data_IF_366705078955
#
_entry.id   IF_366705078955
#
_cell.length_a   1.000
_cell.length_b   1.000
_cell.length_c   1.000
_cell.angle_alpha   90.00
_cell.angle_beta   90.00
_cell.angle_gamma   90.00
#
_symmetry.space_group_name_H-M   'P 1'
#
loop_
_entity.id
_entity.type
_entity.pdbx_description
1 polymer ?
#
# COMPACT_ATOMS: atom_id res chain seq x y z
N UNK A 1 8.94 -5.14 -31.39
CA UNK A 1 8.22 -6.58 -30.76
C UNK A 1 7.24 -5.80 -29.26
N UNK A 2 6.01 -5.89 -29.00
CA UNK A 2 5.87 -5.60 -27.78
C UNK A 2 5.99 -6.50 -26.43
N UNK A 3 6.44 -5.79 -25.75
CA UNK A 3 6.32 -6.27 -24.38
C UNK A 3 5.39 -6.75 -23.44
N UNK A 4 5.46 -7.69 -23.24
CA UNK A 4 4.49 -8.34 -22.03
C UNK A 4 4.97 -7.86 -20.34
N UNK A 5 4.45 -7.33 -20.12
CA UNK A 5 4.76 -6.71 -18.74
C UNK A 5 3.57 -7.12 -17.65
N UNK A 6 3.58 -8.21 -16.84
CA UNK A 6 3.39 -8.80 -15.64
C UNK A 6 2.81 -7.83 -14.52
N UNK A 7 2.23 -7.34 -14.11
CA UNK A 7 2.37 -6.79 -12.65
C UNK A 7 1.61 -7.50 -11.17
N UNK A 8 2.51 -8.03 -10.74
CA UNK A 8 2.08 -9.06 -10.09
C UNK A 8 2.19 -9.00 -8.85
N UNK A 9 0.95 -9.12 -7.81
CA UNK A 9 0.69 -8.64 -6.08
C UNK A 9 -0.27 -9.08 -5.80
N UNK A 10 -1.11 -8.76 -4.54
CA UNK A 10 -1.98 -8.68 -3.73
C UNK A 10 -3.23 -8.52 -4.28
N UNK A 11 -3.22 -8.31 -5.67
CA UNK A 11 -4.22 -7.86 -6.13
C UNK A 11 -5.96 -8.03 -6.34
N UNK A 12 -5.89 -9.40 -5.48
CA UNK A 12 -7.16 -10.22 -5.71
C UNK A 12 -8.88 -9.60 -4.96
N UNK A 13 -7.91 -8.80 -3.96
CA UNK A 13 -8.57 -8.37 -2.92
C UNK A 13 -8.43 -6.51 -2.44
N UNK A 14 -9.99 -6.28 -2.38
CA UNK A 14 -9.74 -4.66 -2.17
C UNK A 14 -8.68 -4.37 -1.09
N UNK A 15 -7.63 -3.46 -1.09
CA UNK A 15 -6.73 -2.83 -0.22
C UNK A 15 -6.29 -1.70 -0.77
N UNK A 16 -6.49 -0.68 -0.39
CA UNK A 16 -6.43 0.70 -1.27
C UNK A 16 -4.92 0.92 -1.67
N UNK A 17 -3.52 0.59 -1.10
CA UNK A 17 -2.21 0.72 -1.49
C UNK A 17 -1.74 -0.84 -2.20
N UNK A 18 -2.07 -1.83 -1.99
CA UNK A 18 -1.86 -3.02 -2.64
C UNK A 18 -2.15 -2.50 -4.28
N UNK A 19 -4.05 -2.53 -4.62
CA UNK A 19 -4.46 -1.83 -5.78
C UNK A 19 -3.81 -0.68 -6.27
N UNK A 20 -3.64 0.42 -5.58
CA UNK A 20 -2.85 1.55 -6.33
C UNK A 20 -1.45 1.26 -6.79
N UNK A 21 -0.92 0.77 -6.31
CA UNK A 21 0.57 0.30 -6.81
C UNK A 21 1.09 -0.01 -7.97
N UNK A 22 0.04 -0.76 -8.90
CA UNK A 22 0.39 -1.28 -10.03
C UNK A 22 -0.34 -0.68 -11.18
N UNK A 23 -1.52 0.19 -10.75
CA UNK A 23 -2.16 1.40 -11.69
C UNK A 23 -0.69 2.45 -11.91
N UNK A 24 -0.29 3.11 -10.67
CA UNK A 24 0.66 4.09 -10.70
C UNK A 24 1.51 3.85 -11.42
N UNK A 25 2.48 2.73 -11.55
CA UNK A 25 3.22 2.21 -11.79
C UNK A 25 3.11 1.98 -13.58
N UNK A 26 1.90 1.47 -13.91
CA UNK A 26 1.10 1.26 -15.51
C UNK A 26 1.55 2.97 -16.00
N UNK A 27 0.80 3.89 -14.90
CA UNK A 27 0.63 5.67 -15.07
C UNK A 27 2.26 5.83 -15.79
N UNK A 28 2.84 5.45 -14.92
CA UNK A 28 4.35 5.80 -14.92
C UNK A 28 5.02 5.42 -16.55
N UNK A 29 4.69 4.23 -16.58
CA UNK A 29 5.11 3.35 -18.31
C UNK A 29 4.47 4.22 -19.25
N UNK A 30 3.39 4.73 -19.10
CA UNK A 30 2.54 5.58 -19.95
C UNK A 30 3.09 6.94 -20.27
N UNK A 31 3.65 7.88 -19.19
CA UNK A 31 3.65 8.56 -19.00
C UNK A 31 4.76 9.12 -19.98
N UNK A 32 5.12 10.83 -20.28
CA UNK A 32 6.13 11.17 -20.61
C UNK A 32 7.72 10.95 -20.64
N UNK A 33 7.56 10.20 -18.87
CA UNK A 33 9.31 9.58 -18.53
C UNK A 33 9.33 8.54 -19.29
N UNK A 34 8.98 7.90 -19.75
CA UNK A 34 9.51 6.34 -20.84
C UNK A 34 8.86 7.08 -22.35
N UNK A 35 10.11 6.93 -22.75
CA UNK A 35 10.47 6.91 -24.41
C UNK A 35 9.48 6.13 -25.17
N UNK A 36 9.16 4.88 -25.07
CA UNK A 36 8.90 4.03 -25.98
C UNK A 36 7.66 3.26 -25.12
N UNK A 37 6.81 3.73 -24.60
CA UNK A 37 5.55 3.38 -24.31
C UNK A 37 4.76 2.82 -24.38
N UNK A 38 4.83 2.52 -26.14
CA UNK A 38 3.71 2.49 -27.05
C UNK A 38 3.73 1.04 -27.13
N UNK A 39 5.08 0.44 -26.67
CA UNK A 39 5.79 -1.41 -26.70
C UNK A 39 5.28 -2.05 -25.80
N UNK A 40 4.17 -1.19 -24.66
CA UNK A 40 4.14 -2.51 -23.73
C UNK A 40 2.62 -2.70 -23.72
N UNK A 41 2.35 -3.76 -23.44
CA UNK A 41 1.45 -4.84 -23.00
C UNK A 41 1.38 -4.84 -21.54
N UNK A 42 0.46 -4.57 -20.27
CA UNK A 42 -0.05 -4.76 -18.88
C UNK A 42 -0.73 -6.26 -18.97
N UNK A 43 -0.37 -6.77 -18.19
CA UNK A 43 -1.26 -8.31 -17.43
C UNK A 43 -1.24 -7.82 -16.05
N UNK A 44 -2.59 -7.58 -15.42
CA UNK A 44 -2.16 -7.70 -14.10
C UNK A 44 -2.30 -8.89 -13.22
N UNK A 45 -1.94 -9.30 -12.73
CA UNK A 45 -1.51 -10.70 -12.36
C UNK A 45 -1.81 -11.19 -10.55
N UNK A 46 -2.66 -11.81 -10.23
CA UNK A 46 -2.58 -11.96 -9.03
C UNK A 46 -2.63 -13.33 -8.42
N UNK A 47 -2.80 -14.30 -7.11
CA UNK A 47 -3.35 -15.86 -6.89
C UNK A 47 -4.28 -16.07 -7.86
N UNK A 48 -5.52 -15.27 -6.91
CA UNK A 48 -6.75 -14.96 -7.95
C UNK A 48 -7.37 -13.99 -9.10
N UNK A 49 -8.09 -14.53 -10.04
CA UNK A 49 -8.80 -13.63 -10.69
C UNK A 49 -9.90 -12.70 -9.87
N UNK A 50 -10.03 -11.18 -9.80
CA UNK A 50 -10.65 -10.29 -9.66
C UNK A 50 -11.05 -9.61 -10.65
N UNK A 51 -12.50 -8.96 -10.25
CA UNK A 51 -12.84 -7.52 -10.45
C UNK A 51 -13.13 -6.92 -9.42
N UNK A 52 -12.21 -5.71 -9.97
CA UNK A 52 -12.25 -4.85 -8.73
C UNK A 52 -13.17 -3.20 -9.40
N UNK A 53 -12.95 -3.39 -10.53
CA UNK A 53 -13.21 -1.89 -11.48
C UNK A 53 -14.27 -1.53 -10.51
N UNK A 54 -15.35 -1.05 -10.05
CA UNK A 54 -16.17 -0.56 -8.82
C UNK A 54 -15.27 0.42 -8.28
N UNK A 55 -14.14 0.30 -7.58
CA UNK A 55 -13.16 1.06 -7.35
C UNK A 55 -12.06 1.38 -7.93
N UNK A 56 -12.62 1.65 -8.88
CA UNK A 56 -11.07 2.20 -10.23
C UNK A 56 -10.07 1.39 -10.44
N UNK A 57 -9.95 -0.37 -9.84
CA UNK A 57 -8.87 -0.91 -10.04
C UNK A 57 -8.86 -1.72 -11.31
N UNK A 58 -7.74 -2.63 -11.65
CA UNK A 58 -7.86 -3.00 -12.93
C UNK A 58 -8.34 -4.70 -12.33
N UNK A 59 -9.32 -5.36 -13.45
CA UNK A 59 -9.45 -6.24 -13.24
C UNK A 59 -7.99 -7.79 -13.19
N UNK A 60 -7.95 -9.03 -12.71
CA UNK A 60 -6.68 -9.12 -12.66
C UNK A 60 -7.00 -10.87 -13.04
N UNK A 61 -5.48 -11.47 -13.68
CA UNK A 61 -5.74 -12.73 -14.17
C UNK A 61 -4.63 -13.81 -12.74
N UNK A 62 -5.28 -15.12 -12.60
CA UNK A 62 -4.21 -15.95 -12.16
C UNK A 62 -3.11 -15.89 -12.32
N UNK A 63 -1.86 -15.36 -11.55
CA UNK A 63 -0.63 -15.93 -12.21
C UNK A 63 -0.36 -17.23 -12.95
N UNK A 64 -0.80 -18.28 -12.34
CA UNK A 64 -0.81 -19.64 -12.40
C UNK A 64 -0.99 -19.77 -14.15
N UNK A 65 -1.91 -19.00 -14.63
CA UNK A 65 -2.48 -19.50 -16.01
C UNK A 65 -1.60 -18.49 -17.27
N UNK A 66 -0.71 -18.03 -16.81
CA UNK A 66 0.50 -17.46 -17.39
C UNK A 66 1.78 -18.56 -17.81
N UNK A 67 1.73 -19.32 -16.70
CA UNK A 67 3.17 -20.52 -17.00
C UNK A 67 2.82 -21.21 -17.84
N UNK A 68 1.82 -21.84 -18.41
CA UNK A 68 2.09 -22.54 -19.52
C UNK A 68 2.20 -22.25 -21.00
N UNK A 69 2.13 -20.43 -21.53
CA UNK A 69 2.39 -19.72 -22.23
C UNK A 69 3.73 -19.58 -22.80
N UNK A 70 3.68 -19.78 -24.12
CA UNK A 70 5.07 -20.13 -24.53
C UNK A 70 5.32 -18.15 -25.74
N UNK A 71 5.14 -17.67 -23.79
CA UNK A 71 5.35 -15.91 -24.35
C UNK A 71 6.69 -15.85 -23.17
N UNK A 72 7.12 -14.60 -23.31
CA UNK A 72 8.03 -14.13 -23.07
C UNK A 72 8.09 -13.14 -21.74
N UNK A 73 8.01 -12.65 -20.76
CA UNK A 73 7.00 -12.04 -19.94
C UNK A 73 8.24 -11.49 -18.67
N UNK A 74 8.21 -10.35 -18.22
CA UNK A 74 8.17 -9.13 -18.06
C UNK A 74 7.40 -9.01 -15.98
N UNK A 75 7.90 -9.67 -15.64
CA UNK A 75 7.35 -9.55 -14.29
C UNK A 75 8.17 -8.66 -13.09
N UNK A 76 6.71 -7.64 -12.61
CA UNK A 76 7.36 -7.04 -11.65
C UNK A 76 6.20 -7.28 -10.51
N UNK A 77 6.94 -7.75 -9.54
CA UNK A 77 6.82 -7.88 -8.21
C UNK A 77 6.26 -6.58 -7.51
N UNK A 78 5.14 -5.69 -7.28
CA UNK A 78 4.60 -4.43 -7.31
C UNK A 78 4.83 -4.00 -5.97
N UNK A 79 5.81 -4.52 -5.33
CA UNK A 79 5.73 -3.33 -3.45
C UNK A 79 4.92 -4.70 -2.70
N UNK A 80 4.51 -4.41 -1.86
CA UNK A 80 3.85 -5.03 -0.50
C UNK A 80 4.59 -5.69 0.03
N UNK A 81 4.01 -5.85 1.34
CA UNK A 81 4.50 -6.98 2.53
C UNK A 81 4.85 -8.21 2.28
N UNK A 82 5.10 -8.36 1.16
CA UNK A 82 5.40 -9.81 0.16
C UNK A 82 6.43 -11.04 0.33
N UNK A 83 7.32 -10.72 0.76
CA UNK A 83 8.11 -11.39 0.83
C UNK A 83 8.58 -12.62 1.59
N UNK A 84 8.46 -12.47 2.70
CA UNK A 84 7.74 -13.73 3.94
C UNK A 84 5.78 -14.21 4.01
N UNK A 85 5.63 -13.82 2.80
CA UNK A 85 3.82 -14.59 3.20
C UNK A 85 3.95 -15.97 2.28
N UNK A 86 3.64 -16.67 3.29
CA UNK A 86 3.37 -18.41 2.76
C UNK A 86 1.98 -18.26 2.19
N UNK A 87 1.39 -19.09 1.34
CA UNK A 87 -0.09 -19.72 1.14
C UNK A 87 -0.86 -19.53 2.32
N UNK A 88 -0.74 -20.19 2.68
CA UNK A 88 -1.47 -20.64 4.54
C UNK A 88 -1.41 -18.95 4.93
N UNK A 89 -0.41 -18.07 5.46
CA UNK A 89 -0.92 -16.56 5.63
C UNK A 89 -1.71 -16.17 4.73
N UNK A 90 -1.51 -15.93 3.53
CA UNK A 90 -2.58 -15.24 2.63
C UNK A 90 -3.95 -15.77 3.08
N UNK A 91 -4.26 -16.66 2.83
CA UNK A 91 -5.40 -17.91 2.99
C UNK A 91 -6.23 -17.28 4.13
N UNK A 92 -5.52 -17.64 5.60
CA UNK A 92 -5.85 -16.68 6.64
C UNK A 92 -6.88 -15.66 6.34
N UNK A 93 -6.11 -14.74 5.45
CA UNK A 93 -6.18 -13.44 6.02
C UNK A 93 -7.92 -13.08 4.66
N UNK A 94 -7.60 -14.02 3.73
CA UNK A 94 -9.19 -13.69 2.55
C UNK A 94 -10.13 -14.07 3.78
N UNK A 95 -10.17 -14.99 4.94
CA UNK A 95 -11.58 -15.59 5.76
C UNK A 95 -12.32 -14.78 6.46
N UNK A 96 -13.56 -14.82 5.80
CA UNK A 96 -14.43 -13.78 6.76
C UNK A 96 -15.17 -14.28 8.47
N UNK A 97 -14.49 -15.51 8.62
CA UNK A 97 -14.78 -15.85 9.62
C UNK A 97 -13.45 -15.99 10.70
N UNK A 98 -13.38 -15.14 11.44
CA UNK A 98 -12.65 -15.06 12.72
C UNK A 98 -11.93 -15.72 13.35
N UNK A 99 -13.02 -16.94 14.01
CA UNK A 99 -12.72 -18.13 14.69
C UNK A 99 -12.07 -18.83 13.59
N UNK A 100 -12.08 -18.97 12.25
CA UNK A 100 -11.52 -19.77 11.32
C UNK A 100 -10.24 -19.61 11.39
N UNK A 101 -10.10 -18.56 10.86
CA UNK A 101 -8.78 -17.61 10.49
C UNK A 101 -7.89 -17.79 11.56
N UNK A 102 -8.59 -17.84 13.11
CA UNK A 102 -7.47 -18.11 14.34
C UNK A 102 -6.98 -19.60 13.84
N UNK A 103 -8.18 -20.66 13.94
CA UNK A 103 -7.89 -22.22 13.72
C UNK A 103 -6.85 -22.07 13.00
N UNK A 104 -6.86 -21.55 11.80
CA UNK A 104 -5.90 -21.79 10.69
C UNK A 104 -4.31 -21.55 11.21
N UNK A 105 -4.78 -20.31 11.76
CA UNK A 105 -2.87 -19.51 12.42
C UNK A 105 -2.71 -20.53 13.02
N UNK A 106 -3.15 -20.68 14.14
CA UNK A 106 -3.30 -21.99 15.23
C UNK A 106 -2.36 -23.12 14.99
N UNK A 107 -3.04 -23.98 13.78
CA UNK A 107 -2.72 -25.32 12.97
C UNK A 107 -1.22 -24.82 12.42
N UNK A 108 -1.07 -23.90 11.56
CA UNK A 108 0.34 -23.04 10.65
C UNK A 108 1.24 -23.23 12.08
N UNK A 109 1.33 -23.07 13.11
CA UNK A 109 2.69 -23.30 14.32
C UNK A 109 2.76 -24.75 14.82
N UNK A 110 2.04 -25.58 14.25
CA UNK A 110 2.36 -27.12 14.59
C UNK A 110 2.97 -27.16 13.12
N UNK A 111 2.01 -27.14 12.04
CA UNK A 111 2.17 -28.03 10.56
C UNK A 111 2.01 -27.06 9.33
N UNK A 112 3.29 -26.45 9.59
CA UNK A 112 3.20 -25.06 8.30
C UNK A 112 2.72 -25.49 6.91
N UNK A 113 3.21 -26.72 6.71
CA UNK A 113 3.10 -27.50 5.51
C UNK A 113 1.98 -28.18 5.38
N UNK A 114 1.26 -28.84 6.05
CA UNK A 114 -0.25 -29.18 5.54
C UNK A 114 -1.10 -28.11 5.14
N UNK A 115 -0.92 -26.55 6.41
CA UNK A 115 -1.50 -25.67 6.38
C UNK A 115 -1.81 -25.17 4.85
N UNK A 116 -0.53 -25.06 4.41
CA UNK A 116 0.32 -24.64 2.93
C UNK A 116 -0.75 -25.34 1.79
N UNK A 117 -0.83 -26.80 2.22
CA UNK A 117 -1.19 -27.60 0.91
C UNK A 117 -2.91 -27.52 1.04
N UNK A 118 -3.43 -27.66 1.90
CA UNK A 118 -4.88 -27.10 2.46
C UNK A 118 -5.13 -25.99 1.87
N UNK A 119 -4.64 -25.23 2.09
CA UNK A 119 -4.92 -23.67 1.74
C UNK A 119 -4.68 -23.54 0.28
N UNK A 120 -3.95 -24.36 -0.51
CA UNK A 120 -3.96 -24.16 -2.07
C UNK A 120 -4.99 -25.21 -2.51
N UNK A 121 -5.83 -25.46 -2.18
CA UNK A 121 -6.97 -26.50 -2.35
C UNK A 121 -8.18 -25.21 -2.59
N UNK A 122 -8.06 -24.39 -2.07
CA UNK A 122 -9.16 -23.02 -1.87
C UNK A 122 -8.64 -21.61 -2.78
N UNK A 123 -7.45 -21.79 -2.14
CA UNK A 123 -6.51 -20.38 -2.96
C UNK A 123 -5.19 -21.12 -3.78
N UNK A 124 -5.65 -21.18 -4.66
CA UNK A 124 -4.57 -22.12 -5.59
C UNK A 124 -3.35 -21.31 -6.23
N UNK A 125 -3.07 -21.12 -5.53
CA UNK A 125 -1.49 -20.52 -5.62
C UNK A 125 -0.22 -21.14 -6.23
N UNK A 126 0.05 -20.38 -7.33
CA UNK A 126 1.32 -21.64 -8.30
C UNK A 126 2.41 -22.20 -7.37
N UNK A 127 2.64 -21.31 -5.99
CA UNK A 127 4.05 -21.81 -5.40
C UNK A 127 3.66 -21.58 -3.63
N UNK A 128 4.34 -22.13 -2.62
CA UNK A 128 3.99 -22.24 -1.21
C UNK A 128 4.59 -20.13 -0.67
N UNK A 129 5.05 -19.54 -1.57
CA UNK A 129 5.47 -18.19 -1.37
C UNK A 129 5.42 -17.44 -2.30
N UNK A 130 3.32 -17.37 -2.86
CA UNK A 130 3.50 -16.94 -3.76
C UNK A 130 4.18 -15.61 -4.92
N UNK A 131 4.48 -14.43 -3.87
CA UNK A 131 5.25 -13.65 -4.35
C UNK A 131 6.42 -13.44 -4.70
N UNK A 132 6.97 -14.77 -4.93
CA UNK A 132 8.44 -15.07 -5.01
C UNK A 132 8.24 -16.30 -6.22
N UNK A 133 7.94 -15.92 -7.42
CA UNK A 133 8.22 -16.61 -8.59
C UNK A 133 9.48 -17.00 -8.81
N UNK A 134 9.11 -17.98 -10.02
CA UNK A 134 10.04 -19.27 -10.29
C UNK A 134 10.64 -19.07 -11.56
N UNK A 135 11.28 -18.52 -12.19
CA UNK A 135 11.43 -18.50 -13.59
C UNK A 135 11.39 -19.85 -14.39
N UNK A 136 11.83 -21.06 -13.70
CA UNK A 136 11.94 -22.27 -14.16
C UNK A 136 10.35 -22.96 -14.20
N UNK A 137 9.42 -21.72 -13.61
CA UNK A 137 8.09 -22.04 -13.56
C UNK A 137 6.98 -22.28 -15.24
N UNK A 138 7.94 -21.56 -15.87
CA UNK A 138 6.99 -20.22 -17.07
C UNK A 138 7.85 -21.41 -18.05
N UNK A 139 7.29 -21.65 -19.58
CA UNK A 139 7.51 -22.23 -20.64
C UNK A 139 8.51 -21.53 -21.38
N UNK A 140 7.85 -19.87 -21.37
CA UNK A 140 8.62 -18.79 -22.07
C UNK A 140 9.87 -17.60 -21.08
N UNK A 141 10.83 -17.16 -20.95
CA UNK A 141 11.82 -16.84 -20.77
C UNK A 141 10.74 -15.81 -19.89
N UNK A 142 11.46 -15.30 -18.95
CA UNK A 142 11.01 -14.80 -17.80
C UNK A 142 12.38 -13.87 -17.23
N UNK A 143 12.24 -12.32 -17.13
CA UNK A 143 12.82 -11.46 -16.33
C UNK A 143 11.96 -11.25 -14.89
N UNK A 144 12.62 -11.23 -13.64
CA UNK A 144 11.87 -11.26 -12.33
C UNK A 144 12.22 -9.76 -11.55
N UNK A 145 11.48 -8.98 -11.47
CA UNK A 145 11.76 -7.36 -10.70
C UNK A 145 11.01 -7.35 -9.81
N UNK A 146 11.92 -7.22 -8.52
CA UNK A 146 10.96 -7.14 -7.16
C UNK A 146 10.86 -5.29 -7.08
N UNK A 147 9.91 -4.90 -7.21
CA UNK A 147 10.03 -3.24 -7.00
C UNK A 147 9.70 -2.93 -5.72
N UNK A 148 10.27 -2.04 -4.58
CA UNK A 148 10.43 -1.25 -3.63
C UNK A 148 9.46 -2.79 -2.61
N UNK A 149 9.99 -4.17 -2.73
CA UNK A 149 8.81 -4.94 -2.01
C UNK A 149 9.30 -4.53 -0.39
N UNK A 150 8.59 -5.23 0.45
CA UNK A 150 8.62 -5.57 2.09
C UNK A 150 8.77 -7.09 2.57
N UNK A 151 9.19 -7.30 3.44
CA UNK A 151 9.39 -8.26 4.47
C UNK A 151 10.81 -8.95 3.84
N UNK A 152 10.72 -10.21 4.82
CA UNK A 152 12.21 -10.89 4.97
C UNK A 152 11.91 -12.50 4.22
N UNK A 153 12.58 -13.23 3.37
CA UNK A 153 12.32 -14.32 2.35
C UNK A 153 12.70 -15.28 3.44
N UNK A 154 11.73 -16.75 3.94
CA UNK A 154 12.53 -17.38 4.29
C UNK A 154 13.76 -18.32 3.64
N UNK A 155 14.70 -19.03 4.52
CA UNK A 155 16.18 -19.16 3.31
C UNK A 155 15.94 -20.38 2.58
N UNK A 156 14.64 -21.26 2.64
CA UNK A 156 14.00 -22.13 1.50
C UNK A 156 13.41 -21.26 0.05
N UNK A 157 14.06 -20.03 0.30
CA UNK A 157 13.46 -18.94 -1.14
C UNK A 157 14.45 -18.52 -1.71
N UNK A 158 15.03 -18.15 -0.99
CA UNK A 158 17.01 -17.77 -1.16
C UNK A 158 17.11 -17.56 -2.51
N UNK A 159 17.17 -18.81 -2.96
CA UNK A 159 18.21 -19.32 -4.25
C UNK A 159 17.02 -18.34 -5.43
N UNK A 160 15.60 -18.58 -5.11
CA UNK A 160 14.91 -17.92 -6.20
C UNK A 160 14.94 -16.35 -5.98
N UNK A 161 14.81 -15.65 -4.91
CA UNK A 161 15.53 -14.38 -5.10
C UNK A 161 16.62 -13.49 -5.62
N UNK A 162 17.74 -15.20 -5.47
CA UNK A 162 18.53 -14.36 -6.43
C UNK A 162 18.68 -14.42 -7.43
N UNK A 163 18.03 -15.25 -8.06
CA UNK A 163 17.52 -15.55 -9.70
C UNK A 163 16.91 -14.27 -10.11
N UNK A 164 16.19 -13.20 -9.11
CA UNK A 164 15.62 -12.21 -9.33
C UNK A 164 17.25 -11.12 -10.48
N UNK A 165 16.40 -10.42 -11.45
CA UNK A 165 17.43 -9.28 -12.19
C UNK A 165 17.22 -7.93 -11.94
N UNK A 166 16.24 -7.76 -11.00
CA UNK A 166 16.74 -7.02 -9.53
C UNK A 166 15.16 -6.83 -8.73
N UNK A 167 16.50 -6.36 -7.31
CA UNK A 167 15.96 -6.31 -6.40
C UNK A 167 15.67 -4.76 -5.46
N UNK A 168 14.26 -3.97 -5.55
CA UNK A 168 14.74 -3.39 -4.24
C UNK A 168 13.58 -3.21 -3.31
N UNK A 169 14.15 -2.60 -2.23
CA UNK A 169 13.66 -2.92 -1.14
C UNK A 169 12.69 -1.32 -0.29
N UNK A 170 11.99 -1.27 -0.32
CA UNK A 170 11.35 0.28 0.31
C UNK A 170 11.35 0.58 2.22
N UNK A 171 12.15 -0.16 2.93
CA UNK A 171 12.25 -0.20 3.98
C UNK A 171 13.30 -1.02 4.68
N UNK A 172 14.23 0.01 5.79
CA UNK A 172 15.64 -0.13 6.48
C UNK A 172 15.61 -1.99 6.64
N UNK A 173 14.22 -2.28 7.46
CA UNK A 173 14.17 -3.62 8.33
C UNK A 173 14.49 -4.75 7.00
N UNK A 174 13.32 -4.76 5.95
CA UNK A 174 13.56 -5.62 4.57
C UNK A 174 14.88 -5.79 4.27
N UNK A 175 15.69 -4.47 4.25
CA UNK A 175 17.11 -4.34 3.76
C UNK A 175 17.71 -5.09 4.79
N UNK A 176 18.09 -4.85 5.65
CA UNK A 176 18.79 -5.80 6.96
C UNK A 176 18.62 -7.19 7.00
N UNK A 177 17.44 -7.40 7.04
CA UNK A 177 17.08 -8.83 6.77
C UNK A 177 17.06 -8.98 5.51
N UNK A 178 17.83 -8.44 4.28
CA UNK A 178 18.02 -9.33 2.96
C UNK A 178 19.26 -9.10 2.48
N UNK A 179 20.04 -8.47 3.11
CA UNK A 179 21.60 -7.81 2.44
C UNK A 179 22.39 -8.64 2.33
N UNK A 180 22.67 -9.82 3.22
CA UNK A 180 23.01 -10.87 3.07
C UNK A 180 22.44 -12.22 1.67
N UNK A 181 21.77 -11.97 1.02
CA UNK A 181 21.05 -13.01 0.04
C UNK A 181 21.26 -12.52 -1.32
N UNK A 182 21.35 -10.79 -1.79
CA UNK A 182 21.67 -10.36 -2.57
C UNK A 182 21.69 -9.30 -3.29
N UNK A 183 22.06 -8.56 -4.22
CA UNK A 183 22.30 -7.40 -4.46
C UNK A 183 21.10 -6.88 -4.23
N UNK A 184 20.87 -5.51 -3.74
CA UNK A 184 19.57 -5.03 -3.27
C UNK A 184 19.88 -3.32 -3.19
N UNK A 185 18.63 -3.14 -3.59
CA UNK A 185 18.71 -1.37 -3.47
C UNK A 185 17.57 -0.80 -2.17
N UNK A 186 17.68 -0.17 -1.87
CA UNK A 186 16.94 0.55 -0.69
C UNK A 186 16.33 1.91 -1.25
N UNK A 187 14.78 1.83 -1.82
CA UNK A 187 14.81 2.58 -2.94
C UNK A 187 12.91 2.76 -2.03
N UNK A 188 12.26 4.21 -2.09
CA UNK A 188 10.91 4.47 -1.26
C UNK A 188 10.13 3.46 -1.84
N UNK A 189 9.14 3.37 -1.45
CA UNK A 189 7.61 2.57 -2.08
C UNK A 189 6.96 3.57 -3.19
N UNK A 190 7.33 3.32 -4.20
CA UNK A 190 6.74 3.48 -5.67
C UNK A 190 5.49 4.55 -5.38
N UNK A 191 4.49 4.44 -4.61
CA UNK A 191 3.25 5.15 -4.32
C UNK A 191 3.76 6.72 -4.08
N UNK A 192 5.06 6.70 -3.63
CA UNK A 192 5.16 8.24 -3.11
C UNK A 192 5.03 9.36 -4.76
N UNK A 193 5.39 8.56 -5.73
CA UNK A 193 5.33 9.57 -6.88
C UNK A 193 4.15 9.57 -7.70
N UNK A 194 2.65 9.64 -6.92
CA UNK A 194 1.76 9.66 -6.98
C UNK A 194 1.87 11.36 -7.77
N UNK A 195 1.90 11.78 -6.84
CA UNK A 195 1.95 13.39 -7.29
C UNK A 195 2.76 13.89 -8.04
N UNK A 196 3.22 13.29 -9.09
CA UNK A 196 4.00 13.39 -10.35
C UNK A 196 3.12 12.57 -11.29
N UNK A 197 2.64 12.27 -11.03
CA UNK A 197 1.63 11.27 -11.70
C UNK A 197 0.15 11.71 -12.21
N UNK A 198 -0.60 12.62 -11.31
CA UNK A 198 -1.83 12.65 -11.03
C UNK A 198 -1.86 14.41 -10.31
N UNK A 199 -2.77 14.94 -11.61
CA UNK A 199 -3.13 16.44 -11.29
C UNK A 199 -4.55 16.88 -11.17
N UNK A 200 -4.84 17.86 -11.15
CA UNK A 200 -5.91 18.48 -10.48
C UNK A 200 -7.15 18.10 -11.91
N UNK A 201 -6.77 18.20 -13.04
CA UNK A 201 -7.79 17.42 -14.00
C UNK A 201 -7.55 16.17 -14.15
N UNK A 202 -6.59 15.56 -13.64
CA UNK A 202 -6.93 13.93 -13.80
C UNK A 202 -8.11 13.66 -12.43
N UNK A 203 -7.72 14.44 -11.43
CA UNK A 203 -9.26 14.39 -9.87
C UNK A 203 -10.09 14.67 -10.91
N UNK A 204 -10.46 15.37 -11.51
CA UNK A 204 -11.69 16.15 -11.94
C UNK A 204 -12.27 15.20 -12.53
N UNK A 205 -11.43 14.48 -13.25
CA UNK A 205 -12.17 13.10 -14.18
C UNK A 205 -12.29 11.60 -13.56
N UNK A 206 -11.83 11.88 -12.46
CA UNK A 206 -11.71 10.10 -11.73
C UNK A 206 -12.10 9.97 -9.93
N UNK A 207 -12.61 11.66 -9.56
CA UNK A 207 -13.28 11.59 -8.59
C UNK A 207 -14.71 12.66 -8.28
N UNK A 208 -15.78 11.69 -7.92
CA UNK A 208 -17.04 12.50 -7.94
C UNK A 208 -17.29 14.04 -7.26
N UNK A 209 -17.95 14.38 -8.35
CA UNK A 209 -18.18 16.06 -7.74
C UNK A 209 -18.44 16.19 -6.05
N UNK A 210 -19.45 15.75 -5.51
CA UNK A 210 -19.65 15.63 -4.26
C UNK A 210 -18.33 15.36 -3.18
N UNK A 211 -17.27 15.06 -3.04
CA UNK A 211 -16.01 14.88 -2.84
C UNK A 211 -15.51 15.65 -3.35
N UNK A 212 -15.14 16.11 -4.11
CA UNK A 212 -13.90 17.64 -4.72
C UNK A 212 -15.09 19.00 -4.12
N UNK A 213 -16.15 19.13 -3.88
CA UNK A 213 -16.82 19.77 -3.23
C UNK A 213 -16.77 20.10 -2.14
N UNK A 214 -17.14 19.11 -0.93
CA UNK A 214 -16.64 18.43 0.11
C UNK A 214 -15.30 18.44 0.64
N UNK A 215 -14.46 18.80 -0.25
CA UNK A 215 -13.03 18.95 0.41
C UNK A 215 -12.54 20.44 0.08
N UNK A 216 -13.20 21.38 -0.94
CA UNK A 216 -12.62 22.65 -1.24
C UNK A 216 -13.27 23.26 -0.56
N UNK A 217 -14.20 23.13 0.52
CA UNK A 217 -14.98 23.96 1.50
C UNK A 217 -14.91 23.58 2.66
N UNK A 218 -13.92 22.91 3.42
CA UNK A 218 -13.52 22.11 4.73
C UNK A 218 -12.55 22.40 4.76
N UNK A 219 -11.26 22.91 6.25
CA UNK A 219 -10.50 22.84 6.28
C UNK A 219 -10.43 21.46 7.14
N UNK A 220 -9.60 20.28 6.95
CA UNK A 220 -9.96 19.41 7.64
C UNK A 220 -8.71 18.30 7.49
N UNK A 221 -8.93 17.56 8.40
CA UNK A 221 -7.41 16.34 8.67
C UNK A 221 -8.47 14.88 8.36
N UNK A 222 -7.79 14.30 8.50
CA UNK A 222 -8.00 12.67 7.55
C UNK A 222 -7.76 11.66 8.84
N UNK A 223 -8.81 10.85 9.60
CA UNK A 223 -7.83 9.77 10.61
C UNK A 223 -8.52 8.46 9.54
N UNK A 224 -7.63 7.95 9.55
CA UNK A 224 -7.84 6.14 9.39
C UNK A 224 -7.58 5.05 10.31
N UNK A 225 -7.96 4.28 10.84
CA UNK A 225 -7.57 3.34 11.77
C UNK A 225 -8.25 2.01 11.60
N UNK A 226 -7.17 0.80 11.83
CA UNK A 226 -7.88 -0.53 11.90
C UNK A 226 -7.81 -1.01 13.19
N UNK A 227 -9.04 -1.37 13.79
CA UNK A 227 -8.85 -1.95 14.80
C UNK A 227 -8.17 -2.75 15.41
N UNK A 228 -6.94 -3.31 14.70
CA UNK A 228 -6.22 -4.65 15.55
C UNK A 228 -5.02 -3.94 15.44
N UNK A 229 -4.96 -2.44 14.97
CA UNK A 229 -3.75 -1.93 14.64
C UNK A 229 -3.96 -0.77 16.09
N UNK A 230 -4.71 -0.05 16.34
CA UNK A 230 -4.84 0.74 17.68
C UNK A 230 -4.81 0.17 19.43
N UNK A 231 -4.46 1.41 19.93
CA UNK A 231 -4.41 1.13 21.58
C UNK A 231 -5.78 1.95 22.09
N UNK A 232 -6.02 2.30 22.18
CA UNK A 232 -7.36 2.90 22.41
C UNK A 232 -8.85 3.02 22.03
N UNK A 233 -9.86 2.91 22.24
CA UNK A 233 -11.20 2.59 22.04
C UNK A 233 -11.86 3.77 21.14
N UNK A 234 -12.43 3.57 20.42
CA UNK A 234 -13.48 4.47 19.23
C UNK A 234 -13.84 5.23 20.17
N UNK A 235 -14.61 5.51 21.63
CA UNK A 235 -15.08 6.63 22.51
C UNK A 235 -13.53 7.51 23.08
N UNK A 236 -12.39 6.89 23.26
CA UNK A 236 -11.43 7.31 23.39
C UNK A 236 -11.36 8.48 22.59
N UNK A 237 -11.34 8.09 21.32
CA UNK A 237 -10.86 8.26 19.63
C UNK A 237 -11.72 9.55 19.61
N UNK A 238 -13.33 9.64 20.09
CA UNK A 238 -13.96 10.44 19.20
C UNK A 238 -13.75 11.85 20.39
N UNK A 239 -13.36 11.40 21.59
CA UNK A 239 -13.56 12.56 22.76
C UNK A 239 -12.50 13.57 21.87
N UNK A 240 -11.17 13.08 21.20
CA UNK A 240 -9.87 14.25 21.16
C UNK A 240 -10.44 14.67 19.42
N UNK A 241 -11.37 13.94 19.22
CA UNK A 241 -12.09 14.66 17.78
C UNK A 241 -12.65 15.93 17.91
N UNK A 242 -13.90 15.24 18.84
CA UNK A 242 -14.53 16.67 19.39
C UNK A 242 -13.95 17.25 19.84
N UNK A 243 -12.37 17.94 20.67
CA UNK A 243 -12.01 18.58 20.77
C UNK A 243 -11.19 19.46 19.87
N UNK A 244 -10.68 18.40 18.70
CA UNK A 244 -10.13 19.19 18.11
C UNK A 244 -10.96 19.99 17.28
N UNK A 245 -12.49 19.90 17.13
CA UNK A 245 -13.22 20.36 16.20
C UNK A 245 -13.71 21.64 16.92
N UNK A 246 -14.33 21.40 18.23
CA UNK A 246 -14.44 22.70 19.11
C UNK A 246 -13.46 23.36 18.93
N UNK A 247 -12.24 23.36 19.65
CA UNK A 247 -11.32 24.22 19.81
C UNK A 247 -10.16 24.32 18.61
N UNK A 248 -10.15 23.82 17.68
CA UNK A 248 -9.17 23.90 16.51
C UNK A 248 -9.72 24.51 15.57
N UNK A 249 -11.03 24.42 15.49
CA UNK A 249 -12.47 24.75 14.28
C UNK A 249 -11.83 23.85 13.13
N UNK A 250 -11.27 22.65 13.28
CA UNK A 250 -11.23 22.01 12.45
C UNK A 250 -11.94 20.91 12.01
N UNK A 251 -12.38 20.49 10.85
CA UNK A 251 -13.09 19.27 10.49
C UNK A 251 -12.11 17.96 10.39
N UNK A 252 -13.43 17.07 10.86
CA UNK A 252 -12.51 15.65 10.76
C UNK A 252 -13.42 14.76 9.46
N UNK A 253 -12.37 14.13 9.39
CA UNK A 253 -12.58 13.24 7.91
C UNK A 253 -12.48 11.93 8.56
N UNK A 254 -12.98 10.70 8.92
CA UNK A 254 -12.93 9.70 8.94
C UNK A 254 -12.59 8.92 7.38
N UNK A 255 -11.49 8.01 7.54
CA UNK A 255 -11.54 7.44 6.16
C UNK A 255 -10.67 6.14 6.24
N UNK A 256 -11.87 5.04 5.56
CA UNK A 256 -11.71 3.82 5.78
C UNK A 256 -10.88 3.68 4.46
N UNK A 257 -10.25 3.05 4.62
CA UNK A 257 -9.15 2.41 3.22
C UNK A 257 -8.85 1.26 3.22
N UNK A 258 -9.36 0.43 3.57
CA UNK A 258 -9.28 -1.22 3.87
C UNK A 258 -10.52 -1.69 4.14
N UNK A 259 -11.00 -2.52 3.45
CA UNK A 259 -12.04 -3.11 3.43
C UNK A 259 -12.74 -4.73 3.57
N UNK A 260 -10.71 -5.69 3.67
CA UNK A 260 -10.91 -6.55 3.67
C UNK A 260 -11.04 -7.10 4.99
N UNK A 261 -11.27 -8.60 5.26
CA UNK A 261 -11.62 -8.89 6.53
C UNK A 261 -10.06 -8.75 7.16
N UNK A 262 -10.02 -8.98 8.53
CA UNK A 262 -9.12 -7.98 9.60
C UNK A 262 -8.38 -6.91 9.30
N UNK A 263 -8.81 -6.03 8.16
CA UNK A 263 -8.50 -4.71 7.74
C UNK A 263 -9.57 -3.84 7.46
N UNK A 264 -11.05 -4.05 8.48
CA UNK A 264 -11.72 -3.60 8.07
C UNK A 264 -11.70 -2.29 9.30
N UNK A 265 -11.56 -1.20 8.54
CA UNK A 265 -11.50 0.34 9.38
C UNK A 265 -12.77 1.01 9.66
N UNK A 266 -13.59 0.52 8.68
CA UNK A 266 -15.25 0.90 8.78
C UNK A 266 -15.71 0.93 10.15
N UNK A 267 -15.37 -0.35 10.28
CA UNK A 267 -16.23 -1.11 11.56
C UNK A 267 -15.98 -0.01 12.88
N UNK A 268 -14.51 0.32 12.85
CA UNK A 268 -13.50 1.16 13.94
C UNK A 268 -14.23 2.32 13.72
N UNK A 269 -14.15 2.83 13.02
CA UNK A 269 -14.50 4.38 12.47
C UNK A 269 -16.01 4.77 12.63
N UNK A 270 -16.71 3.99 12.15
CA UNK A 270 -18.71 3.81 12.53
C UNK A 270 -18.49 3.98 13.91
N UNK A 271 -17.92 3.48 14.91
CA UNK A 271 -17.93 3.20 16.26
C UNK A 271 -17.56 4.85 16.81
N UNK A 272 -16.61 5.26 15.94
CA UNK A 272 -16.01 6.62 16.31
C UNK A 272 -16.98 7.67 16.28
N UNK A 273 -17.67 7.31 15.31
CA UNK A 273 -18.61 8.65 15.02
C UNK A 273 -19.90 8.59 15.65
N UNK A 274 -19.93 7.33 15.67
CA UNK A 274 -21.49 6.79 16.70
C UNK A 274 -21.09 7.62 18.43
N UNK A 275 -19.91 7.41 18.77
CA UNK A 275 -19.67 8.50 20.75
C UNK A 275 -19.36 9.57 20.20
N UNK A 276 -18.90 10.16 18.81
CA UNK A 276 -18.68 11.84 18.84
C UNK A 276 -19.80 12.12 19.18
N UNK A 277 -19.70 13.41 19.22
CA UNK A 277 -21.24 14.62 19.74
C UNK A 277 -20.85 15.64 18.89
N UNK A 278 -19.83 15.73 17.79
CA UNK A 278 -19.42 16.69 17.04
C UNK A 278 -20.21 15.83 15.35
N UNK A 279 -20.29 16.93 14.82
CA UNK A 279 -20.69 16.33 13.45
C UNK A 279 -19.01 16.36 12.76
N UNK A 280 -18.86 15.11 12.46
CA UNK A 280 -17.94 14.39 11.78
C UNK A 280 -18.22 13.72 10.47
N UNK A 281 -17.66 13.53 9.31
CA UNK A 281 -18.05 12.66 8.58
C UNK A 281 -17.34 11.44 8.32
N UNK A 282 -18.03 10.31 7.93
CA UNK A 282 -17.65 9.20 7.63
C UNK A 282 -17.50 9.02 6.28
N UNK A 283 -16.75 8.61 5.31
CA UNK A 283 -17.05 8.60 3.66
C UNK A 283 -15.86 7.23 3.55
N UNK A 284 -16.93 6.52 3.73
CA UNK A 284 -16.64 4.89 2.72
C UNK A 284 -17.39 4.99 1.24
N UNK A 285 -17.42 3.77 1.10
CA UNK A 285 -17.55 3.51 -0.32
C UNK A 285 -16.78 4.30 -1.57
N UNK A 286 -15.60 4.29 -1.48
CA UNK A 286 -14.61 5.11 -1.95
C UNK A 286 -13.67 4.54 -3.01
N UNK A 287 -13.62 4.90 -4.10
CA UNK A 287 -12.64 4.72 -5.12
C UNK A 287 -11.11 4.71 -4.94
N UNK A 288 -10.15 4.15 -5.32
CA UNK A 288 -8.86 4.32 -4.83
C UNK A 288 -8.27 6.05 -5.47
N UNK A 289 -9.27 6.54 -6.43
CA UNK A 289 -8.48 7.76 -6.60
C UNK A 289 -9.25 9.34 -5.73
N UNK A 290 -10.26 8.89 -4.87
CA UNK A 290 -11.29 9.56 -4.15
C UNK A 290 -10.23 9.62 -2.48
N UNK A 291 -9.91 8.38 -2.34
CA UNK A 291 -9.12 8.37 -1.23
C UNK A 291 -7.75 8.88 -1.56
N UNK A 292 -7.23 9.07 -2.50
CA UNK A 292 -5.68 10.10 -3.02
C UNK A 292 -6.44 11.30 -2.79
N UNK A 293 -7.25 11.76 -3.54
CA UNK A 293 -7.71 13.02 -3.43
C UNK A 293 -8.41 13.49 -1.92
N UNK A 294 -9.44 12.82 -1.20
CA UNK A 294 -9.03 13.54 0.03
C UNK A 294 -8.01 13.72 0.80
N UNK A 295 -6.85 12.33 0.93
CA UNK A 295 -5.45 12.47 1.83
C UNK A 295 -4.66 13.86 1.14
N UNK A 296 -4.20 13.97 -0.12
CA UNK A 296 -3.97 15.16 -0.71
C UNK A 296 -4.31 16.65 -0.35
N UNK A 297 -5.58 16.62 0.17
CA UNK A 297 -6.41 18.02 0.38
C UNK A 297 -6.22 17.94 1.77
N UNK A 298 -6.16 17.03 3.02
CA UNK A 298 -5.80 17.17 4.05
C UNK A 298 -5.29 17.98 4.49
N UNK A 299 -5.23 18.75 6.05
CA UNK A 299 -4.40 19.53 6.44
C UNK A 299 -3.26 18.80 7.16
N UNK A 300 -3.81 17.50 7.53
CA UNK A 300 -2.99 16.70 8.34
C UNK A 300 -3.26 15.15 8.01
N UNK A 301 -2.96 13.68 7.82
CA UNK A 301 -3.24 12.69 8.15
C UNK A 301 -2.39 11.56 9.18
N UNK A 302 -3.71 11.29 9.62
CA UNK A 302 -3.60 10.25 10.87
C UNK A 302 -3.75 9.26 10.68
N UNK A 303 -3.05 7.76 10.92
CA UNK A 303 -3.51 6.30 10.68
C UNK A 303 -2.30 5.65 10.88
N UNK A 304 -3.22 4.04 10.75
CA UNK A 304 -2.08 2.91 11.27
C UNK A 304 -1.84 2.12 9.58
N UNK A 305 -2.00 3.23 8.46
CA UNK A 305 -1.93 2.17 7.24
C UNK A 305 -0.57 3.11 6.35
N UNK A 306 0.22 1.96 5.85
CA UNK A 306 1.56 2.63 5.78
C UNK A 306 1.49 3.18 4.43
N UNK A 307 0.54 2.86 3.29
CA UNK A 307 0.11 3.06 1.80
C UNK A 307 -0.87 5.13 2.43
N UNK A 308 -1.38 5.21 3.64
CA UNK A 308 -2.42 5.97 4.15
C UNK A 308 -1.12 7.11 3.65
N UNK A 309 0.21 6.72 4.40
CA UNK A 309 1.17 7.59 4.54
C UNK A 309 1.72 8.31 3.71
N UNK A 310 2.16 7.26 3.06
CA UNK A 310 2.58 7.55 2.22
C UNK A 310 2.07 8.77 1.00
N UNK A 311 0.42 8.19 0.94
CA UNK A 311 0.25 8.93 -0.30
C UNK A 311 -0.12 10.50 0.85
N UNK A 312 -0.41 10.48 1.74
CA UNK A 312 -0.19 11.99 2.18
C UNK A 312 1.42 12.42 1.86
N UNK A 313 2.40 11.70 2.35
CA UNK A 313 4.00 12.05 2.26
C UNK A 313 4.34 12.84 0.38
N UNK A 314 3.54 11.91 -0.45
CA UNK A 314 3.77 12.38 -2.09
C UNK A 314 3.12 13.71 -2.20
N UNK A 315 2.13 14.09 -1.77
CA UNK A 315 1.17 15.39 -1.52
C UNK A 315 1.86 16.21 -0.61
N UNK A 316 3.07 16.14 -0.63
CA UNK A 316 3.85 16.59 0.90
C UNK A 316 2.60 17.49 2.60
N UNK A 317 1.98 16.47 2.45
CA UNK A 317 1.06 16.42 3.64
C UNK A 317 1.63 15.98 4.98
N UNK A 318 1.14 16.49 6.10
CA UNK A 318 1.77 16.33 7.37
C UNK A 318 1.20 15.05 7.76
N UNK A 319 2.13 14.32 8.50
CA UNK A 319 1.28 12.75 7.99
C UNK A 319 2.01 11.82 9.72
N UNK A 320 1.31 11.43 10.28
CA UNK A 320 1.61 10.86 11.56
C UNK A 320 0.80 9.07 11.57
N UNK A 321 2.02 8.36 12.32
CA UNK A 321 1.72 6.71 12.58
C UNK A 321 1.00 7.60 14.06
N UNK A 322 -0.19 6.45 14.42
CA UNK A 322 -0.93 6.88 15.39
C UNK A 322 -0.80 4.86 15.97
N UNK A 323 0.46 4.77 16.05
CA UNK A 323 0.75 3.40 16.97
C UNK A 323 2.27 2.96 16.00
N UNK A 324 2.99 3.17 17.40
CA UNK A 324 4.35 2.57 17.43
C UNK A 324 4.98 1.21 16.85
N UNK A 325 4.30 0.09 17.06
CA UNK A 325 4.02 -1.06 17.41
C UNK A 325 4.01 -1.37 15.82
N UNK A 326 3.16 -0.74 14.91
CA UNK A 326 3.27 -0.91 13.49
C UNK A 326 4.91 -0.85 12.86
N UNK A 327 5.28 -2.03 12.45
CA UNK A 327 6.76 -2.13 12.64
C UNK A 327 7.23 -1.79 11.14
N UNK A 328 6.50 -2.05 10.62
CA UNK A 328 6.58 -1.78 8.87
C UNK A 328 6.42 -0.14 8.61
N UNK A 329 5.39 0.41 9.19
CA UNK A 329 4.92 1.90 9.16
C UNK A 329 6.67 2.54 9.64
N UNK A 330 6.62 2.21 11.01
CA UNK A 330 7.64 3.31 11.64
C UNK A 330 9.08 2.86 10.72
N UNK A 331 9.54 1.84 10.50
CA UNK A 331 10.88 1.72 9.66
C UNK A 331 10.81 2.37 8.34
N UNK A 332 9.36 2.17 8.35
CA UNK A 332 9.51 3.40 6.76
C UNK A 332 9.50 4.51 6.84
N UNK A 333 8.91 4.97 8.24
CA UNK A 333 8.81 6.38 8.07
C UNK A 333 10.29 6.82 8.86
N UNK A 334 10.55 6.34 9.73
CA UNK A 334 12.18 6.28 9.94
C UNK A 334 13.31 6.35 8.95
N UNK A 335 13.29 5.73 7.63
CA UNK A 335 13.85 5.70 6.45
C UNK A 335 13.59 6.57 5.91
N UNK A 336 12.25 7.24 5.55
CA UNK A 336 11.81 8.15 4.87
C UNK A 336 11.44 9.44 4.73
N UNK A 337 11.17 9.53 6.42
CA UNK A 337 10.19 11.00 6.60
C UNK A 337 10.96 11.65 7.44
N UNK A 338 10.69 13.16 7.50
CA UNK A 338 11.28 13.97 8.43
C UNK A 338 10.92 14.01 9.90
N UNK A 339 11.47 14.55 10.69
CA UNK A 339 10.72 15.02 12.09
C UNK A 339 10.20 16.20 12.00
N UNK A 340 8.92 16.36 12.41
CA UNK A 340 8.58 15.21 13.49
C UNK A 340 7.37 14.20 12.96
N UNK A 341 7.39 13.86 11.52
CA UNK A 341 6.37 13.36 10.88
C UNK A 341 6.67 11.58 10.96
N UNK A 342 8.50 11.34 11.01
CA UNK A 342 8.66 10.20 11.36
C UNK A 342 8.70 9.62 12.62
N UNK A 343 8.07 10.48 13.82
CA UNK A 343 7.67 10.16 15.08
C UNK A 343 5.76 9.20 15.09
N UNK A 344 5.83 8.53 16.12
CA UNK A 344 4.39 7.85 16.11
C UNK A 344 3.58 8.91 16.94
N UNK A 345 2.42 9.42 17.04
CA UNK A 345 2.17 9.78 17.92
C UNK A 345 1.02 8.82 18.86
N UNK A 346 1.25 9.41 20.19
CA UNK A 346 -0.36 8.69 21.01
C UNK A 346 -1.56 9.34 20.80
N UNK A 347 -2.39 8.66 21.19
CA UNK A 347 -3.80 9.63 20.88
C UNK A 347 -3.83 10.66 21.90
N UNK A 348 -2.59 10.71 23.53
CA UNK A 348 -2.77 12.19 23.83
C UNK A 348 -1.92 13.63 23.41
N UNK A 349 -1.09 12.87 22.37
CA UNK A 349 -0.67 14.23 21.72
C UNK A 349 -1.32 14.43 19.97
N UNK A 350 -2.33 13.82 19.96
CA UNK A 350 -3.31 13.95 18.02
C UNK A 350 -3.40 15.78 18.39
N UNK A 351 -4.15 15.73 19.46
CA UNK A 351 -4.69 17.30 19.98
C UNK A 351 -3.86 18.78 19.84
N UNK A 352 -2.82 18.54 20.10
CA UNK A 352 -1.63 19.34 20.65
C UNK A 352 -1.10 19.06 19.15
N UNK A 353 -0.64 18.50 18.15
CA UNK A 353 -0.20 18.47 16.99
C UNK A 353 -0.89 19.07 15.88
N UNK A 354 -2.08 19.16 16.34
CA UNK A 354 -2.80 20.24 15.43
C UNK A 354 -2.11 21.28 15.35
N UNK A 355 -1.78 21.87 16.47
CA UNK A 355 -1.13 23.11 16.52
C UNK A 355 0.22 23.85 15.96
N UNK A 356 1.00 22.68 15.83
CA UNK A 356 2.09 22.09 15.35
C UNK A 356 2.11 22.49 14.21
N UNK A 357 1.10 21.88 13.33
CA UNK A 357 1.02 21.62 12.35
C UNK A 357 0.37 22.86 11.06
N UNK A 358 -0.33 23.70 12.05
CA UNK A 358 -0.62 24.98 11.65
C UNK A 358 0.59 26.17 11.64
N UNK A 359 1.28 25.97 12.42
CA UNK A 359 2.80 27.17 12.51
C UNK A 359 3.76 26.37 11.39
N UNK A 360 3.39 25.12 10.93
CA UNK A 360 5.06 24.25 10.12
C UNK A 360 4.96 24.95 9.09
N UNK A 361 6.07 25.40 8.85
CA UNK A 361 6.64 25.67 7.24
C UNK A 361 6.90 24.14 6.62
N UNK A 362 6.11 23.71 5.39
CA UNK A 362 6.31 22.64 5.05
C UNK A 362 7.24 22.24 3.69
N UNK A 363 8.16 23.55 3.96
CA UNK A 363 9.37 23.81 2.67
C UNK A 363 10.17 22.42 3.12
N UNK A 364 10.73 22.10 3.98
CA UNK A 364 11.60 21.01 4.19
C UNK A 364 11.00 19.27 4.06
N UNK A 365 9.36 19.16 4.53
CA UNK A 365 9.13 18.46 4.12
C UNK A 365 8.77 18.18 2.50
N UNK A 366 8.52 19.37 2.07
CA UNK A 366 8.73 19.51 0.37
C UNK A 366 9.89 18.92 -0.22
N UNK A 367 10.90 19.24 0.16
CA UNK A 367 12.31 19.82 -0.20
C UNK A 367 12.44 17.67 0.20
N UNK A 368 11.90 17.20 1.11
CA UNK A 368 12.48 15.26 1.34
C UNK A 368 11.62 14.58 0.41
N UNK A 369 10.14 15.36 -0.06
CA UNK A 369 9.48 14.41 -1.11
C UNK A 369 10.09 14.34 -2.42
N UNK A 370 10.80 15.30 -2.68
CA UNK A 370 11.23 16.05 -3.59
C UNK A 370 12.44 14.78 -4.18
N UNK A 371 13.45 14.71 -2.81
CA UNK A 371 14.67 13.95 -3.20
C UNK A 371 14.41 12.52 -2.51
N UNK A 372 13.67 12.13 -2.09
CA UNK A 372 12.70 10.60 -2.08
C UNK A 372 12.05 10.20 -3.47
N UNK A 373 11.00 11.01 -4.28
CA UNK A 373 10.44 10.81 -5.11
C UNK A 373 11.75 11.07 -7.06
N UNK A 374 12.79 11.34 -6.45
CA UNK A 374 13.81 11.44 -7.22
C UNK A 374 14.86 9.88 -7.52
N UNK A 375 15.10 9.83 -6.20
CA UNK A 375 15.11 8.21 -5.87
C UNK A 375 14.12 7.07 -6.86
N UNK A 376 12.76 7.17 -6.62
CA UNK A 376 12.26 6.14 -7.16
C UNK A 376 12.35 6.61 -8.81
N UNK A 377 11.56 7.64 -9.29
CA UNK A 377 12.37 7.84 -10.61
C UNK A 377 13.83 7.49 -10.94
N UNK A 378 14.59 7.15 -10.34
CA UNK A 378 16.01 6.78 -11.05
C UNK A 378 15.51 4.99 -10.92
N UNK A 379 15.28 4.69 -10.10
CA UNK A 379 14.93 3.43 -9.82
C UNK A 379 14.37 2.55 -11.14
N UNK A 380 13.10 3.47 -11.17
CA UNK A 380 12.20 2.97 -12.45
C UNK A 380 12.74 3.39 -13.99
N UNK A 381 13.36 4.17 -13.95
CA UNK A 381 13.99 4.02 -15.32
C UNK A 381 14.85 3.33 -15.56
N UNK A 382 16.08 2.84 -14.36
CA UNK A 382 16.38 1.09 -14.59
C UNK A 382 15.58 0.34 -14.59
N UNK A 383 14.49 -0.08 -13.89
CA UNK A 383 13.55 -0.83 -14.70
C UNK A 383 13.20 -0.84 -16.36
N UNK A 384 12.86 0.88 -16.38
CA UNK A 384 12.84 0.42 -18.27
C UNK A 384 13.74 0.27 -18.64
N UNK A 385 14.89 0.38 -18.73
CA UNK A 385 16.75 0.11 -19.10
C UNK A 385 16.54 -1.50 -19.22
N UNK A 386 15.85 -2.01 -18.20
CA UNK A 386 16.16 -3.42 -18.42
C UNK A 386 14.93 -4.13 -19.00
N UNK A 387 13.68 -3.31 -19.13
CA UNK A 387 12.89 -3.90 -20.02
C UNK A 387 12.96 -3.58 -21.72
N UNK A 388 13.57 -2.90 -22.03
CA UNK A 388 14.64 -2.53 -23.52
C UNK A 388 15.75 -3.78 -23.99
#
# INVERSE_FOLDING_TARGET
MTKHVVLYGAFDRYNYGDNLMPILLERFFLSEYVKCSKDYEFIYASINSSDLSCYKCKPTVPIKSLLKNDIDYNIIVVGGEVMGADVGTLFSHVQNNIFYAKAINFTKRVSPKFVNAYAKLFYPAAWDYPYIPRKNSFKGNVKIIYNTVGGVPVKSQWEYVKDADYVSLRDQRSYDGMKKICNLNLIPDSVLIASKLVDNDFFKSNVRPGIIALCQNKRFITLQACPYKVKFTPKDMALVLDDIKREKAMDVILLPIGYASGHDDSLFLSEVKKYSREEIELLDDLNVWEIMFIISKAKAFYGTSLHGVITAMSFGVPHYCINSDIKKLTSFLNTWSISPFNESLTINNIFNSISYIESYDNTQLLESVENTQSLIMSSLNDIVNMLE
#
